data_IF_901815316642
#
_entry.id   IF_901815316642
#
_cell.length_a   1.000
_cell.length_b   1.000
_cell.length_c   1.000
_cell.angle_alpha   90.00
_cell.angle_beta   90.00
_cell.angle_gamma   90.00
#
_symmetry.space_group_name_H-M   'P 1'
#
loop_
_entity.id
_entity.type
_entity.pdbx_description
1 polymer ?
#
# COMPACT_ATOMS: atom_id res chain seq x y z
N UNK A 1 -14.70 15.61 -5.60
CA UNK A 1 -13.90 15.15 -5.36
C UNK A 1 -12.87 14.97 -6.64
N UNK A 2 -11.71 15.17 -7.04
CA UNK A 2 -10.99 15.21 -8.61
C UNK A 2 -10.40 13.96 -8.97
N UNK A 3 -9.99 13.73 -9.98
CA UNK A 3 -9.74 13.05 -10.90
C UNK A 3 -9.66 11.51 -9.95
N UNK A 4 -9.67 10.88 -10.80
CA UNK A 4 -9.78 8.98 -10.36
C UNK A 4 -8.70 8.87 -9.13
N UNK A 5 -9.23 8.61 -8.20
CA UNK A 5 -7.77 7.71 -7.42
C UNK A 5 -7.63 6.07 -7.58
N UNK A 6 -6.49 5.93 -7.72
CA UNK A 6 -5.86 5.01 -7.67
C UNK A 6 -5.62 4.35 -6.71
N UNK A 7 -5.90 3.36 -5.81
CA UNK A 7 -5.88 2.31 -4.68
C UNK A 7 -4.18 1.25 -5.29
N UNK A 8 -3.59 2.05 -4.09
CA UNK A 8 -2.04 1.41 -3.93
C UNK A 8 -2.11 -0.13 -2.96
N UNK A 9 -1.25 -0.96 -3.18
CA UNK A 9 -1.15 -2.15 -2.40
C UNK A 9 -0.07 -2.95 -2.40
N UNK A 10 0.73 -3.41 -1.30
CA UNK A 10 2.35 -4.44 -1.89
C UNK A 10 2.16 -6.07 -2.29
N UNK A 11 0.76 -6.00 -2.86
CA UNK A 11 0.56 -7.19 -3.54
C UNK A 11 0.66 -8.72 -2.61
N UNK A 12 0.69 -8.18 -1.30
CA UNK A 12 0.80 -9.63 -0.08
C UNK A 12 -0.96 -10.46 -0.26
N UNK A 13 -0.75 -11.24 0.76
CA UNK A 13 -1.48 -12.56 -0.01
C UNK A 13 -2.58 -12.19 0.15
N UNK A 14 -3.04 -11.60 1.89
CA UNK A 14 -4.33 -10.90 1.97
C UNK A 14 -4.68 -10.25 0.80
N UNK A 15 -4.37 -8.97 0.17
CA UNK A 15 -4.76 -7.81 -0.45
C UNK A 15 -5.19 -8.58 -1.82
N UNK A 16 -5.06 -10.04 -2.27
CA UNK A 16 -5.15 -10.69 -3.35
C UNK A 16 -6.09 -11.68 -3.13
N UNK A 17 -6.84 -12.07 -1.96
CA UNK A 17 -7.89 -12.25 -1.36
C UNK A 17 -9.41 -12.10 -2.56
N UNK A 18 -9.69 -13.01 -3.26
CA UNK A 18 -11.17 -12.80 -3.63
C UNK A 18 -12.03 -11.98 -3.12
N UNK A 19 -11.70 -12.30 -1.78
CA UNK A 19 -13.31 -11.27 -1.15
C UNK A 19 -12.27 -9.70 -1.25
N UNK A 20 -11.11 -9.38 -0.68
CA UNK A 20 -10.52 -8.10 -1.13
C UNK A 20 -11.06 -7.88 -2.66
N UNK A 21 -10.89 -8.57 -3.71
CA UNK A 21 -10.54 -7.67 -4.72
C UNK A 21 -12.53 -7.73 -5.48
N UNK A 22 -13.22 -8.73 -5.13
CA UNK A 22 -14.62 -8.03 -5.15
C UNK A 22 -15.08 -7.19 -4.54
N UNK A 23 -15.00 -6.44 -3.25
CA UNK A 23 -14.86 -5.16 -2.47
C UNK A 23 -14.17 -4.09 -2.80
N UNK A 24 -13.24 -4.16 -3.30
CA UNK A 24 -12.67 -2.95 -4.12
C UNK A 24 -13.72 -3.25 -5.27
N UNK A 25 -14.22 -3.81 -6.54
CA UNK A 25 -14.90 -3.89 -7.85
C UNK A 25 -16.62 -2.84 -6.94
N UNK A 26 -16.90 -3.45 -5.96
CA UNK A 26 -17.89 -3.06 -5.55
C UNK A 26 -18.29 -1.52 -5.09
N UNK A 27 -17.09 -1.38 -4.66
CA UNK A 27 -16.64 0.57 -3.94
C UNK A 27 -16.22 0.90 -5.04
N UNK A 28 -16.16 0.68 -6.94
CA UNK A 28 -15.69 1.44 -8.30
C UNK A 28 -13.96 1.44 -7.59
N UNK A 29 -13.27 1.23 -6.81
CA UNK A 29 -12.00 1.62 -6.35
C UNK A 29 -11.51 0.62 -7.29
N UNK A 30 -10.42 1.35 -8.39
CA UNK A 30 -9.29 1.20 -9.23
C UNK A 30 -7.89 0.58 -8.12
N UNK A 31 -7.66 -0.52 -8.44
CA UNK A 31 -6.56 -0.53 -7.77
C UNK A 31 -5.37 -0.95 -8.72
N UNK A 32 -3.92 -0.23 -8.34
CA UNK A 32 -2.96 -0.19 -9.74
C UNK A 32 -2.58 -1.71 -9.62
N UNK A 33 -2.16 -1.74 -10.27
CA UNK A 33 -1.51 -3.19 -11.17
C UNK A 33 0.68 -2.67 -10.38
N UNK A 34 0.86 -4.21 -9.60
CA UNK A 34 2.19 -3.55 -8.66
C UNK A 34 2.98 -4.52 -9.23
N UNK A 35 4.29 -4.57 -9.42
CA UNK A 35 5.63 -5.56 -9.45
C UNK A 35 5.72 -6.00 -8.15
N UNK A 36 5.59 -7.67 -8.00
CA UNK A 36 6.10 -8.29 -6.89
C UNK A 36 7.87 -8.00 -6.78
N UNK A 37 8.11 -7.95 -5.35
CA UNK A 37 9.47 -7.35 -4.75
C UNK A 37 10.04 -6.17 -5.24
N UNK A 38 9.41 -5.28 -5.58
CA UNK A 38 9.49 -3.48 -5.42
C UNK A 38 9.21 -3.04 -4.14
N UNK A 39 9.79 -2.95 -2.97
CA UNK A 39 9.30 -2.24 -2.10
C UNK A 39 9.99 -1.29 -1.79
N UNK A 40 10.98 -0.80 -3.00
CA UNK A 40 11.80 0.40 -3.26
C UNK A 40 10.63 1.23 -3.32
N UNK A 41 9.37 0.59 -4.52
CA UNK A 41 9.12 1.58 -4.90
C UNK A 41 7.41 1.53 -4.15
N UNK A 42 7.37 1.31 -3.23
CA UNK A 42 6.17 1.56 -2.14
C UNK A 42 6.54 2.64 -1.17
N UNK A 43 5.30 3.67 -0.91
CA UNK A 43 5.66 5.14 -0.45
C UNK A 43 5.17 4.62 0.89
N UNK A 44 4.36 3.19 1.14
CA UNK A 44 4.32 3.02 2.71
C UNK A 44 5.26 2.59 3.13
N UNK A 45 6.58 1.88 2.28
CA UNK A 45 7.96 1.40 3.31
C UNK A 45 8.68 2.38 3.53
N UNK A 46 8.44 3.18 2.66
CA UNK A 46 9.73 4.66 2.87
C UNK A 46 8.86 5.67 4.22
N UNK A 47 7.36 5.34 3.99
CA UNK A 47 7.17 6.10 5.31
C UNK A 47 7.01 5.44 6.85
N UNK A 48 7.91 3.92 6.75
CA UNK A 48 7.79 3.05 7.78
C UNK A 48 9.22 3.09 8.46
N UNK A 49 9.84 3.63 7.33
CA UNK A 49 11.70 3.42 7.09
C UNK A 49 12.21 4.94 7.83
N UNK A 50 11.58 5.95 7.46
CA UNK A 50 11.31 7.20 8.18
C UNK A 50 10.93 7.32 9.40
N UNK A 51 9.80 6.76 10.16
CA UNK A 51 9.27 6.56 11.80
C UNK A 51 10.48 5.65 12.64
N UNK A 52 10.78 4.57 11.22
CA UNK A 52 12.14 3.05 12.49
C UNK A 52 12.77 4.38 12.61
N UNK A 53 13.60 5.35 11.84
CA UNK A 53 14.94 6.08 12.27
C UNK A 53 14.61 7.02 13.32
N UNK A 54 13.28 7.56 13.48
CA UNK A 54 13.04 8.52 14.53
C UNK A 54 12.36 7.91 15.53
N UNK A 55 11.73 6.48 15.39
CA UNK A 55 11.71 5.71 16.96
C UNK A 55 13.06 5.25 17.68
N UNK A 56 13.88 5.03 16.77
CA UNK A 56 15.56 4.33 17.20
C UNK A 56 16.37 5.85 17.32
N UNK A 57 15.87 7.17 17.13
CA UNK A 57 16.36 8.05 17.32
C UNK A 57 16.11 9.04 18.94
N UNK A 58 15.10 8.05 19.49
CA UNK A 58 14.09 8.68 20.45
C UNK A 58 15.38 8.03 21.49
N UNK A 59 16.33 8.81 22.38
CA UNK A 59 17.20 8.55 23.78
C UNK A 59 15.83 8.09 24.98
N UNK A 60 15.79 7.33 25.37
CA UNK A 60 15.26 6.75 26.41
C UNK A 60 14.45 8.18 27.36
#
# INVERSE_FOLDING_TARGET
>A
MGAQFVFMDDNARPHRANIVSKCLQSEDITRMDWTAFSPDLNPVEHVWDMLGRRVADRQP
#
